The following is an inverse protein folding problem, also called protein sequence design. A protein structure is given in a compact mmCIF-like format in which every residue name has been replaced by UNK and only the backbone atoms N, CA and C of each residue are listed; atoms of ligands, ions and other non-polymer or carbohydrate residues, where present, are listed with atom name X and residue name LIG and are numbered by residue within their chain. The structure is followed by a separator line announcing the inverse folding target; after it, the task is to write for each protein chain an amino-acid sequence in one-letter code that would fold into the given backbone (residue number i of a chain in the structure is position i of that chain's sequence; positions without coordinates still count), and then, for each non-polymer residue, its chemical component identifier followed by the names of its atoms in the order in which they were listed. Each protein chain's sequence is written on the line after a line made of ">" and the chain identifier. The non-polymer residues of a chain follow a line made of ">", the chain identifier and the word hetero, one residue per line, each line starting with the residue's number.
data_IF_142619105050
#
_entry.id   IF_142619105050
#
_cell.length_a   1.000
_cell.length_b   1.000
_cell.length_c   1.000
_cell.angle_alpha   90.00
_cell.angle_beta   90.00
_cell.angle_gamma   90.00
#
_symmetry.space_group_name_H-M   'P 1'
#
loop_
_entity.id
_entity.type
_entity.pdbx_description
1 polymer ?
#
# COMPACT_ATOMS: atom_id res chain seq x y z
N UNK A 1 -19.05 -29.49 27.45
CA UNK A 1 -19.72 -28.82 26.31
C UNK A 1 -19.47 -29.24 24.91
N UNK A 2 -20.75 -29.06 24.67
CA UNK A 2 -20.32 -30.22 22.92
C UNK A 2 -19.58 -29.69 22.08
N UNK A 3 -18.88 -30.53 21.48
CA UNK A 3 -17.93 -29.51 20.11
C UNK A 3 -18.67 -29.00 19.41
N UNK A 4 -19.75 -29.02 19.37
CA UNK A 4 -20.32 -28.32 17.92
C UNK A 4 -20.87 -26.76 18.53
N UNK A 5 -21.11 -26.77 20.18
CA UNK A 5 -21.28 -25.66 20.58
C UNK A 5 -20.38 -25.01 20.73
N UNK A 6 -18.89 -24.93 21.04
CA UNK A 6 -17.67 -24.87 20.85
C UNK A 6 -17.37 -24.03 19.38
N UNK A 7 -17.36 -24.66 18.53
CA UNK A 7 -17.40 -24.74 17.19
C UNK A 7 -18.60 -23.66 16.34
N UNK A 8 -19.39 -23.44 16.89
CA UNK A 8 -20.44 -22.43 16.67
C UNK A 8 -19.71 -21.35 17.40
N UNK A 9 -20.02 -21.49 18.57
CA UNK A 9 -19.50 -19.99 19.40
C UNK A 9 -18.27 -19.35 18.74
N UNK A 10 -17.09 -20.24 18.70
CA UNK A 10 -15.95 -19.34 17.76
C UNK A 10 -16.45 -19.07 16.14
N UNK A 11 -17.40 -19.29 15.66
CA UNK A 11 -17.59 -19.35 14.03
C UNK A 11 -18.49 -17.86 14.63
N UNK A 12 -19.57 -17.59 15.65
CA UNK A 12 -20.05 -15.98 15.83
C UNK A 12 -18.99 -15.57 16.47
N UNK A 13 -18.18 -15.65 17.12
CA UNK A 13 -17.08 -14.74 17.75
C UNK A 13 -16.24 -14.16 16.12
N UNK A 14 -15.60 -15.13 14.95
CA UNK A 14 -15.17 -14.36 14.25
C UNK A 14 -15.76 -13.71 13.36
N UNK A 15 -17.41 -14.07 13.25
CA UNK A 15 -17.84 -12.78 12.29
C UNK A 15 -18.44 -11.50 13.21
N UNK A 16 -18.37 -11.30 14.74
CA UNK A 16 -17.74 -10.02 14.97
C UNK A 16 -16.91 -9.22 15.04
N UNK A 17 -15.68 -10.18 15.01
CA UNK A 17 -14.12 -9.78 14.76
C UNK A 17 -14.19 -9.29 13.23
N UNK A 18 -14.83 -9.69 12.04
CA UNK A 18 -15.26 -9.23 10.61
C UNK A 18 -15.73 -8.39 10.49
N UNK A 19 -17.24 -8.38 11.52
CA UNK A 19 -17.91 -7.12 11.31
C UNK A 19 -17.37 -5.66 11.66
N UNK A 20 -16.58 -6.09 12.89
CA UNK A 20 -15.72 -4.61 13.98
C UNK A 20 -14.65 -4.27 12.38
N UNK A 21 -14.26 -5.23 11.80
CA UNK A 21 -13.27 -4.46 11.30
C UNK A 21 -13.70 -4.18 9.43
N UNK A 22 -15.34 -4.57 9.46
CA UNK A 22 -15.38 -3.96 7.75
C UNK A 22 -16.06 -2.56 8.17
N UNK A 23 -16.22 -2.31 9.57
CA UNK A 23 -16.38 -0.94 10.42
C UNK A 23 -15.39 0.16 10.22
N UNK A 24 -14.29 -0.60 11.18
CA UNK A 24 -12.99 0.27 10.91
C UNK A 24 -12.56 0.73 9.64
N UNK A 25 -12.71 -0.52 8.30
CA UNK A 25 -12.66 -0.34 6.77
C UNK A 25 -13.08 0.69 6.75
N UNK A 26 -14.51 1.16 6.19
CA UNK A 26 -15.58 1.89 6.61
C UNK A 26 -15.01 3.14 6.47
N UNK A 27 -14.82 3.52 8.14
CA UNK A 27 -14.57 4.66 8.44
C UNK A 27 -12.94 5.22 8.29
N UNK A 28 -11.99 4.42 7.73
CA UNK A 28 -10.80 4.30 7.43
C UNK A 28 -10.80 5.03 6.15
N UNK A 29 -11.48 4.39 5.19
CA UNK A 29 -11.84 4.70 3.66
C UNK A 29 -12.65 6.11 3.70
N UNK A 30 -13.72 6.85 4.44
CA UNK A 30 -14.49 7.39 4.56
C UNK A 30 -13.82 8.95 5.18
N UNK A 31 -13.02 8.83 6.54
CA UNK A 31 -12.66 9.73 6.81
C UNK A 31 -11.26 10.16 6.49
N UNK A 32 -10.25 9.44 6.13
CA UNK A 32 -8.66 8.93 6.16
C UNK A 32 -8.01 9.36 7.60
N UNK A 33 -8.88 9.29 8.88
CA UNK A 33 -8.19 9.22 10.25
C UNK A 33 -8.18 8.10 11.02
N UNK A 34 -7.73 8.06 11.84
CA UNK A 34 -7.94 6.74 13.11
C UNK A 34 -9.19 6.38 13.15
N UNK A 35 -9.31 5.39 13.66
CA UNK A 35 -10.61 4.71 14.27
C UNK A 35 -10.97 5.82 15.71
N UNK A 36 -12.55 5.51 15.87
CA UNK A 36 -12.62 6.73 16.79
C UNK A 36 -12.68 5.50 18.40
N UNK A 37 -12.60 5.90 19.36
CA UNK A 37 -12.68 5.05 20.48
C UNK A 37 -13.61 4.09 20.91
N UNK A 38 -14.93 4.30 20.04
CA UNK A 38 -15.83 3.27 20.13
C UNK A 38 -15.79 2.64 19.50
N UNK A 39 -14.60 1.94 18.29
CA UNK A 39 -14.67 1.11 17.25
C UNK A 39 -13.62 0.34 17.75
N UNK A 40 -12.58 1.38 18.67
CA UNK A 40 -10.93 0.71 19.48
C UNK A 40 -11.78 -0.04 20.42
N UNK A 41 -12.50 0.40 21.52
CA UNK A 41 -13.18 -0.60 21.96
C UNK A 41 -13.32 -1.42 22.60
N UNK A 42 -14.03 -1.76 21.10
CA UNK A 42 -15.12 -2.94 20.84
C UNK A 42 -14.58 -3.89 20.37
N UNK A 43 -13.08 -3.77 19.73
CA UNK A 43 -11.71 -4.26 19.38
C UNK A 43 -11.36 -5.00 20.67
N UNK A 44 -11.12 -4.31 21.74
CA UNK A 44 -10.64 -4.72 22.32
C UNK A 44 -10.68 -5.99 23.59
N UNK A 45 -12.34 -5.59 23.55
CA UNK A 45 -13.02 -6.55 24.66
C UNK A 45 -13.20 -8.24 23.69
N UNK A 46 -13.72 -7.83 22.62
CA UNK A 46 -13.34 -8.86 21.31
C UNK A 46 -11.96 -10.19 21.58
N UNK A 47 -10.84 -9.03 21.63
CA UNK A 47 -9.71 -9.99 21.56
C UNK A 47 -9.52 -10.88 22.71
N UNK A 48 -9.41 -10.51 24.02
CA UNK A 48 -10.00 -11.85 25.20
C UNK A 48 -10.58 -13.15 24.80
N UNK A 49 -11.95 -12.34 24.04
CA UNK A 49 -12.91 -13.76 23.71
C UNK A 49 -12.25 -14.69 22.70
N UNK A 50 -11.94 -13.59 21.95
CA UNK A 50 -10.93 -14.37 20.64
C UNK A 50 -10.39 -15.78 21.01
N UNK A 51 -9.10 -14.96 22.12
CA UNK A 51 -8.49 -15.73 22.81
C UNK A 51 -8.91 -17.19 23.06
N UNK A 52 -9.75 -16.54 24.21
CA UNK A 52 -10.67 -17.76 24.69
C UNK A 52 -11.20 -19.01 24.08
N UNK A 53 -11.54 -18.40 23.13
CA UNK A 53 -12.41 -19.53 21.84
C UNK A 53 -11.54 -20.62 21.33
N UNK A 54 -10.45 -19.81 20.82
CA UNK A 54 -9.30 -20.41 20.67
C UNK A 54 -8.52 -21.65 21.44
N UNK A 55 -8.41 -21.25 22.72
CA UNK A 55 -8.04 -21.78 23.88
C UNK A 55 -9.12 -23.19 23.58
N UNK A 56 -10.48 -22.64 24.05
CA UNK A 56 -11.85 -23.85 23.70
C UNK A 56 -11.69 -24.89 22.92
N UNK A 57 -11.42 -24.38 21.25
CA UNK A 57 -11.45 -25.10 20.28
C UNK A 57 -10.13 -25.67 20.29
N UNK A 58 -8.85 -25.79 21.28
CA UNK A 58 -7.56 -26.61 21.04
C UNK A 58 -7.73 -27.74 22.24
N UNK A 59 -8.79 -27.20 22.78
CA UNK A 59 -9.21 -28.43 23.71
C UNK A 59 -10.11 -29.48 23.10
N UNK A 60 -10.30 -29.47 22.44
CA UNK A 60 -11.17 -30.05 21.58
C UNK A 60 -10.42 -31.90 21.01
N UNK A 61 -11.26 -32.57 21.73
CA UNK A 61 -10.82 -34.08 21.41
C UNK A 61 -11.01 -34.45 20.42
N UNK A 62 -10.88 -35.17 19.01
CA UNK A 62 -11.42 -35.70 17.87
C UNK A 62 -12.88 -36.88 18.25
N UNK A 63 -12.10 -37.69 19.36
CA UNK A 63 -13.38 -38.99 19.73
C UNK A 63 -14.70 -38.44 20.40
N UNK A 64 -15.04 -36.50 20.62
CA UNK A 64 -16.39 -35.99 20.75
C UNK A 64 -16.91 -35.73 19.76
N UNK A 65 -16.59 -36.23 18.31
CA UNK A 65 -17.21 -35.76 17.45
C UNK A 65 -17.99 -36.93 16.87
N UNK A 66 -18.71 -35.83 16.54
CA UNK A 66 -19.82 -36.67 16.15
C UNK A 66 -20.04 -37.19 14.74
N UNK A 67 -19.92 -38.55 14.00
CA UNK A 67 -19.95 -38.51 13.10
C UNK A 67 -20.84 -38.70 11.70
N UNK A 68 -22.13 -37.55 12.20
CA UNK A 68 -23.83 -37.58 11.74
C UNK A 68 -23.15 -35.75 12.44
N UNK A 69 -22.64 -35.38 12.69
CA UNK A 69 -22.81 -33.47 13.25
C UNK A 69 -22.46 -32.78 12.04
N UNK A 70 -22.71 -31.52 12.37
CA UNK A 70 -21.60 -30.50 11.53
C UNK A 70 -20.78 -29.75 11.41
N UNK A 71 -19.66 -30.23 12.37
CA UNK A 71 -18.62 -29.83 12.71
C UNK A 71 -17.35 -29.81 11.84
N UNK A 72 -17.53 -30.61 10.40
CA UNK A 72 -16.94 -30.16 9.87
C UNK A 72 -16.92 -29.10 8.61
N UNK A 73 -18.38 -29.06 8.73
CA UNK A 73 -18.62 -27.18 7.96
C UNK A 73 -18.48 -26.39 9.13
N UNK A 74 -18.80 -26.53 10.24
CA UNK A 74 -18.61 -25.04 11.42
C UNK A 74 -16.99 -24.70 11.08
N UNK A 75 -15.95 -26.20 11.07
CA UNK A 75 -14.68 -25.88 10.69
C UNK A 75 -14.25 -25.03 9.59
N UNK A 76 -15.00 -25.41 8.67
CA UNK A 76 -14.09 -24.82 6.88
C UNK A 76 -14.96 -23.45 7.46
N UNK A 77 -16.19 -22.97 7.82
CA UNK A 77 -16.81 -22.29 7.38
C UNK A 77 -15.75 -20.92 8.65
N UNK A 78 -15.52 -21.41 10.01
CA UNK A 78 -14.50 -20.86 10.68
C UNK A 78 -13.41 -20.28 10.04
N UNK A 79 -12.20 -21.42 8.73
CA UNK A 79 -11.58 -21.10 8.41
C UNK A 79 -11.77 -19.78 7.63
N UNK A 80 -13.10 -20.50 6.75
CA UNK A 80 -12.80 -18.98 5.69
C UNK A 80 -12.99 -17.70 6.30
N UNK A 81 -14.01 -17.72 6.90
CA UNK A 81 -14.09 -16.43 8.18
C UNK A 81 -12.71 -16.02 8.48
N UNK A 82 -11.80 -16.39 9.40
CA UNK A 82 -10.38 -16.07 9.61
C UNK A 82 -9.38 -15.69 8.20
N UNK A 83 -10.22 -16.23 7.37
CA UNK A 83 -9.50 -15.57 5.71
C UNK A 83 -9.80 -14.46 5.80
N UNK A 84 -11.00 -14.11 5.56
CA UNK A 84 -11.65 -13.25 5.25
C UNK A 84 -10.99 -12.22 6.45
N UNK A 85 -11.18 -12.07 7.69
CA UNK A 85 -10.32 -11.29 8.66
C UNK A 85 -8.88 -10.78 7.82
N UNK A 86 -8.32 -11.96 7.98
CA UNK A 86 -6.83 -11.41 7.65
C UNK A 86 -6.61 -10.06 6.36
N UNK A 87 -7.07 -10.81 5.26
CA UNK A 87 -7.68 -10.13 4.15
C UNK A 87 -7.93 -8.64 4.59
N UNK A 88 -8.83 -8.58 5.54
CA UNK A 88 -9.63 -7.15 5.65
C UNK A 88 -8.64 -6.39 6.44
N UNK A 89 -8.03 -7.42 7.61
CA UNK A 89 -6.74 -6.61 8.54
C UNK A 89 -5.61 -5.69 7.78
N UNK A 90 -5.06 -6.48 6.60
CA UNK A 90 -4.25 -6.12 5.80
C UNK A 90 -4.69 -5.04 5.02
N UNK A 91 -5.55 -4.79 4.67
CA UNK A 91 -6.70 -3.41 3.99
C UNK A 91 -6.11 -2.31 5.04
N UNK A 92 -6.69 -2.96 6.17
CA UNK A 92 -6.78 -1.70 7.09
C UNK A 92 -5.69 -1.12 7.84
N UNK A 93 -4.61 -1.82 7.67
CA UNK A 93 -3.11 -1.61 7.90
C UNK A 93 -2.67 -0.73 7.01
N UNK A 94 -2.67 -0.96 5.69
CA UNK A 94 -2.55 -0.03 4.40
C UNK A 94 -3.01 0.89 4.53
N UNK A 95 -3.89 1.17 4.72
CA UNK A 95 -4.67 2.16 5.63
C UNK A 95 -4.11 3.50 6.23
N UNK A 96 -4.12 2.45 7.43
CA UNK A 96 -3.93 3.02 8.62
C UNK A 96 -2.20 3.62 8.37
N UNK A 97 -1.04 2.81 7.70
CA UNK A 97 0.36 3.83 7.09
C UNK A 97 -0.05 4.32 6.22
N UNK A 98 -1.08 4.64 5.45
CA UNK A 98 -0.91 5.82 4.35
C UNK A 98 -1.41 6.83 5.38
N UNK A 99 -2.29 6.90 6.44
CA UNK A 99 -2.46 8.14 7.36
C UNK A 99 -1.51 8.14 7.72
N UNK A 100 -0.26 7.35 8.65
CA UNK A 100 0.36 7.78 9.83
C UNK A 100 2.04 8.07 8.90
N UNK A 101 2.25 7.77 7.20
CA UNK A 101 2.94 8.30 6.56
C UNK A 101 2.91 9.89 6.78
N UNK A 102 4.37 10.74 7.12
CA UNK A 102 3.71 11.96 7.53
C UNK A 102 4.02 12.88 6.09
N UNK A 103 3.92 13.92 5.70
CA UNK A 103 3.51 14.64 4.54
C UNK A 103 5.04 15.18 3.78
N UNK A 104 6.04 15.04 4.64
CA UNK A 104 7.12 15.18 4.46
C UNK A 104 7.75 13.89 3.70
N UNK A 105 7.40 12.97 4.10
CA UNK A 105 8.02 11.67 3.15
C UNK A 105 7.84 11.53 1.62
N UNK A 106 6.71 11.91 1.24
CA UNK A 106 5.38 12.55 0.29
C UNK A 106 6.43 13.31 -0.78
N UNK A 107 6.63 14.62 -0.44
CA UNK A 107 7.33 15.50 -0.51
C UNK A 107 8.56 15.29 -1.06
N UNK A 108 9.44 14.87 -0.48
CA UNK A 108 10.94 14.17 -0.88
C UNK A 108 11.11 13.84 -1.52
N UNK A 109 10.12 12.98 -2.58
CA UNK A 109 10.51 12.19 -3.77
C UNK A 109 9.54 12.73 -4.54
N UNK A 110 9.15 13.75 -4.26
CA UNK A 110 8.56 15.13 -5.59
C UNK A 110 9.26 16.29 -5.79
N UNK A 111 10.35 15.70 -4.66
CA UNK A 111 11.55 17.05 -4.93
C UNK A 111 12.26 16.84 -5.98
N UNK A 112 12.79 15.35 -6.59
CA UNK A 112 13.62 14.69 -7.54
C UNK A 112 12.73 15.04 -8.71
N UNK A 113 11.80 14.72 -9.08
CA UNK A 113 10.83 15.09 -10.30
C UNK A 113 10.74 16.34 -10.64
N UNK A 114 10.96 17.39 -10.28
CA UNK A 114 11.35 18.80 -11.16
C UNK A 114 12.65 19.08 -11.53
N UNK A 115 13.34 18.57 -12.24
CA UNK A 115 14.85 19.00 -12.26
C UNK A 115 14.17 19.57 -13.90
N UNK A 116 14.27 21.15 -13.50
CA UNK A 116 14.11 22.03 -14.41
C UNK A 116 14.63 23.37 -13.85
N UNK A 117 15.78 23.59 -12.50
CA UNK A 117 16.40 24.53 -12.29
C UNK A 117 17.67 24.41 -12.05
N UNK A 118 18.87 23.61 -12.67
CA UNK A 118 20.44 24.16 -12.96
C UNK A 118 21.16 24.97 -13.70
N UNK A 119 20.13 25.99 -13.95
CA UNK A 119 21.29 27.18 -14.41
C UNK A 119 21.28 28.56 -13.67
N UNK A 120 22.23 28.40 -12.63
CA UNK A 120 22.10 29.55 -11.63
C UNK A 120 23.97 29.23 -11.49
N UNK A 121 24.45 29.84 -12.23
CA UNK A 121 26.35 29.76 -11.79
C UNK A 121 27.04 31.17 -11.76
N UNK A 122 26.60 32.78 -11.33
CA UNK A 122 26.82 33.80 -11.07
C UNK A 122 27.38 34.31 -9.94
N UNK A 123 28.86 34.65 -10.31
CA UNK A 123 29.67 36.00 -9.49
C UNK A 123 30.96 35.40 -9.30
N UNK A 124 32.15 35.94 -9.18
CA UNK A 124 32.38 37.53 -9.73
C UNK A 124 33.52 37.89 -10.27
N UNK A 125 33.94 38.11 -10.70
CA UNK A 125 35.21 39.67 -11.51
C UNK A 125 36.47 39.45 -11.08
N UNK A 126 37.46 40.02 -11.67
CA UNK A 126 38.37 41.00 -12.02
C UNK A 126 40.15 40.29 -11.97
N UNK A 127 40.80 41.27 -12.77
CA UNK A 127 42.03 41.57 -12.87
C UNK A 127 42.01 42.33 -14.16
N UNK A 128 42.82 43.55 -14.37
CA UNK A 128 43.33 44.44 -15.51
C UNK A 128 44.53 44.21 -15.47
N UNK A 129 44.76 44.59 -17.04
CA UNK A 129 46.28 44.27 -17.88
C UNK A 129 46.90 43.62 -18.83
N UNK A 130 46.60 44.37 -20.17
CA UNK A 130 47.29 43.83 -21.69
C UNK A 130 48.61 44.32 -21.92
N UNK A 131 49.60 44.10 -22.80
CA UNK A 131 49.13 43.38 -23.81
C UNK A 131 50.51 42.30 -24.08
N UNK A 132 50.52 41.67 -24.79
CA UNK A 132 51.80 40.85 -26.16
C UNK A 132 51.03 39.88 -26.16
N UNK A 133 50.98 39.15 -27.87
CA UNK A 133 51.56 39.79 -29.15
C UNK A 133 51.68 38.13 -29.83
N UNK A 134 51.35 37.86 -30.90
CA UNK A 134 52.17 36.79 -31.80
C UNK A 134 51.11 35.35 -31.42
N UNK A 135 50.66 34.84 -32.57
CA UNK A 135 50.27 34.46 -34.31
C UNK A 135 49.51 33.71 -34.47
N UNK A 136 49.11 33.64 -35.80
CA UNK A 136 48.82 32.70 -36.54
C UNK A 136 47.48 31.95 -36.64
N UNK A 137 46.16 32.03 -37.32
CA UNK A 137 46.24 31.70 -38.58
C UNK A 137 44.49 31.46 -38.08
N UNK A 138 44.09 32.27 -38.68
CA UNK A 138 42.63 32.06 -39.69
C UNK A 138 42.79 31.35 -41.66
N UNK A 139 42.25 30.14 -41.81
CA UNK A 139 41.20 30.54 -42.69
C UNK A 139 39.77 30.26 -42.70
N UNK A 140 38.59 30.78 -42.42
CA UNK A 140 36.86 30.54 -43.23
C UNK A 140 37.22 30.17 -44.25
N UNK A 141 36.04 30.10 -45.07
CA UNK A 141 34.79 29.64 -44.76
C UNK A 141 34.44 27.87 -45.32
N UNK A 142 33.25 27.41 -45.16
CA UNK A 142 32.75 26.44 -46.11
C UNK A 142 31.39 26.27 -45.83
N UNK A 143 30.35 25.61 -46.61
CA UNK A 143 29.27 25.87 -46.49
C UNK A 143 28.08 25.55 -45.25
N UNK A 144 26.76 25.75 -45.37
CA UNK A 144 26.17 25.42 -44.33
C UNK A 144 25.36 23.51 -44.44
N UNK A 145 24.90 22.94 -44.35
CA UNK A 145 24.32 21.65 -44.40
C UNK A 145 24.15 20.62 -43.34
N UNK A 146 22.35 21.30 -42.55
CA UNK A 146 21.44 20.01 -42.81
C UNK A 146 21.34 19.55 -41.57
N UNK A 147 19.77 19.50 -41.03
CA UNK A 147 19.40 19.15 -39.66
C UNK A 147 19.03 17.66 -40.09
N UNK A 148 19.38 16.94 -39.12
CA UNK A 148 19.25 15.30 -39.14
C UNK A 148 17.93 14.95 -38.70
N UNK A 149 17.45 13.71 -39.49
CA UNK A 149 15.83 13.90 -39.71
C UNK A 149 15.30 13.32 -38.75
N UNK A 150 14.13 13.83 -38.10
CA UNK A 150 13.35 13.34 -37.08
C UNK A 150 13.07 11.23 -37.19
N UNK A 151 12.91 10.46 -35.93
CA UNK A 151 12.56 9.25 -37.12
C UNK A 151 10.87 9.00 -37.23
N UNK A 152 10.57 7.78 -37.35
CA UNK A 152 9.13 7.81 -38.24
C UNK A 152 8.29 7.13 -36.67
N UNK A 153 6.78 7.26 -36.53
CA UNK A 153 5.95 6.86 -35.56
C UNK A 153 5.39 5.83 -36.19
N UNK A 154 5.46 4.68 -35.36
CA UNK A 154 4.44 3.30 -35.26
C UNK A 154 3.28 3.73 -36.02
N UNK A 155 2.18 2.90 -36.81
CA UNK A 155 1.12 3.24 -36.91
C UNK A 155 0.05 2.33 -35.91
N UNK A 156 -1.05 2.54 -35.76
CA UNK A 156 -2.05 1.99 -35.00
C UNK A 156 -2.72 0.79 -35.44
N UNK A 157 -2.63 -0.23 -34.90
CA UNK A 157 -3.01 -2.01 -34.66
C UNK A 157 -4.31 -1.78 -35.21
N UNK A 158 -4.77 -2.54 -36.47
CA UNK A 158 -6.01 -2.49 -37.28
C UNK A 158 -6.51 -3.65 -36.46
N UNK A 159 -8.15 -4.03 -36.01
CA UNK A 159 -8.92 -4.42 -35.56
C UNK A 159 -9.33 -5.26 -36.15
N UNK A 160 -9.24 -6.77 -36.01
CA UNK A 160 -9.70 -8.14 -36.62
C UNK A 160 -11.68 -8.14 -36.42
N UNK A 161 -11.64 -8.50 -37.48
CA UNK A 161 -13.15 -8.80 -37.81
C UNK A 161 -13.22 -10.37 -38.18
#
# INVERSE_FOLDING_TARGET
>A
MEPEDVLRRHLEICNEVHNILIEENSWLKKTGELPGQDILGRKEQLLPMLDKSLADLKQLQPEHFSPFGDCKQLVNDSHAKLMQIFYLDRENEDFLQKIAEPPADRAQFTRFAEADEIDEFHGVEDAPGQPEGQSSAEPAPDAPDQDPPLPPADPPGGRLA
#
